data_IF_148574691201
#
_entry.id   IF_148574691201
#
_cell.length_a   1.000
_cell.length_b   1.000
_cell.length_c   1.000
_cell.angle_alpha   90.00
_cell.angle_beta   90.00
_cell.angle_gamma   90.00
#
_symmetry.space_group_name_H-M   'P 1'
#
loop_
_entity.id
_entity.type
_entity.pdbx_description
1 polymer ?
#
# COMPACT_ATOMS: atom_id res chain seq x y z
N UNK A 1 6.58 34.17 -24.55
CA UNK A 1 5.14 33.61 -25.42
C UNK A 1 5.16 32.53 -24.24
N UNK A 2 3.85 32.29 -23.44
CA UNK A 2 3.96 31.70 -22.17
C UNK A 2 3.70 29.97 -22.68
N UNK A 3 4.41 29.35 -22.24
CA UNK A 3 3.70 28.19 -21.74
C UNK A 3 3.31 27.26 -20.86
N UNK A 4 1.91 27.09 -20.36
CA UNK A 4 1.74 26.50 -19.43
C UNK A 4 1.21 25.23 -20.15
N UNK A 5 0.62 24.88 -18.40
CA UNK A 5 0.33 23.06 -19.32
C UNK A 5 0.89 21.73 -19.14
N UNK A 6 2.04 21.05 -18.16
CA UNK A 6 1.22 20.27 -17.78
C UNK A 6 2.10 19.49 -16.38
N UNK A 7 0.81 19.88 -15.44
CA UNK A 7 0.99 19.43 -14.26
C UNK A 7 -0.10 18.69 -14.05
N UNK A 8 -0.30 17.07 -13.87
CA UNK A 8 -1.46 16.60 -12.92
C UNK A 8 -1.20 15.19 -13.93
N UNK A 9 -0.68 13.96 -13.03
CA UNK A 9 -0.59 12.90 -13.28
C UNK A 9 0.52 11.95 -12.30
N UNK A 10 0.36 12.23 -10.95
CA UNK A 10 1.28 11.14 -10.09
C UNK A 10 0.84 10.77 -8.97
N UNK A 11 -0.66 11.56 -8.66
CA UNK A 11 -1.27 11.30 -7.51
C UNK A 11 -2.84 10.37 -7.16
N UNK A 12 -3.10 9.72 -8.64
CA UNK A 12 -4.27 9.18 -8.88
C UNK A 12 -3.83 7.59 -9.06
N UNK A 13 -2.70 6.89 -8.03
CA UNK A 13 -2.39 5.32 -7.78
C UNK A 13 -2.95 5.11 -6.68
N UNK A 14 -3.15 6.28 -5.49
CA UNK A 14 -3.10 5.91 -4.08
C UNK A 14 -4.34 6.87 -3.15
N UNK A 15 -5.25 7.29 -4.16
CA UNK A 15 -6.55 7.20 -3.05
C UNK A 15 -7.71 6.49 -4.18
N UNK A 16 -8.20 5.04 -2.91
CA UNK A 16 -9.73 5.36 -2.84
C UNK A 16 -9.65 4.00 -1.53
N UNK A 17 -10.10 4.10 -0.47
CA UNK A 17 -10.48 3.10 0.10
C UNK A 17 -11.47 4.00 1.25
N UNK A 18 -13.07 3.98 1.36
CA UNK A 18 -13.79 4.50 2.17
C UNK A 18 -15.13 4.20 1.16
N UNK A 19 -15.96 3.16 1.66
CA UNK A 19 -17.06 2.99 1.65
C UNK A 19 -18.11 3.78 1.88
N UNK A 20 -18.85 4.40 1.31
CA UNK A 20 -20.30 4.69 1.46
C UNK A 20 -21.35 5.60 0.37
N UNK A 21 -22.22 4.77 0.21
CA UNK A 21 -23.61 5.20 -0.89
C UNK A 21 -24.19 6.29 0.36
N UNK A 22 -24.51 7.80 -0.41
CA UNK A 22 -24.70 8.71 0.12
C UNK A 22 -25.84 9.07 -1.37
N UNK A 23 -27.36 9.21 -0.61
CA UNK A 23 -28.15 9.48 -1.67
C UNK A 23 -28.07 11.38 -1.85
N UNK A 24 -28.87 11.25 -3.07
CA UNK A 24 -28.62 12.60 -3.58
C UNK A 24 -29.85 13.51 -2.19
N UNK A 25 -29.63 14.97 -2.07
CA UNK A 25 -30.96 15.63 -2.39
C UNK A 25 -30.57 16.69 -2.85
N UNK A 26 -31.15 17.07 -4.04
CA UNK A 26 -31.53 18.82 -4.25
C UNK A 26 -32.41 19.17 -3.51
N UNK A 27 -32.38 20.87 -3.36
CA UNK A 27 -33.41 21.59 -2.90
C UNK A 27 -33.98 21.58 -1.55
N UNK A 28 -33.90 23.32 -1.22
CA UNK A 28 -35.14 24.00 -0.53
C UNK A 28 -34.96 23.89 0.97
N UNK A 29 -34.73 25.30 1.29
CA UNK A 29 -35.53 26.20 2.00
C UNK A 29 -36.92 25.47 2.96
N UNK A 30 -36.65 26.12 4.34
CA UNK A 30 -37.47 27.26 4.82
C UNK A 30 -37.36 27.00 6.72
N UNK A 31 -37.68 28.02 7.33
CA UNK A 31 -37.99 28.62 9.03
C UNK A 31 -38.64 27.27 9.48
N UNK A 32 -38.37 27.14 10.64
CA UNK A 32 -39.41 28.08 12.03
C UNK A 32 -39.02 26.99 13.19
N UNK A 33 -38.90 27.92 14.39
CA UNK A 33 -39.12 27.53 15.25
C UNK A 33 -40.17 26.52 16.21
N UNK A 34 -39.81 25.72 17.29
CA UNK A 34 -40.56 25.83 18.38
C UNK A 34 -40.45 24.63 19.25
N UNK A 35 -40.33 24.42 20.93
CA UNK A 35 -40.18 24.06 21.98
C UNK A 35 -41.04 23.39 22.14
N UNK A 36 -40.94 22.19 22.79
CA UNK A 36 -42.29 21.88 24.26
C UNK A 36 -41.82 20.43 24.75
N UNK A 37 -41.74 20.18 26.02
CA UNK A 37 -41.64 19.29 26.92
C UNK A 37 -41.71 17.41 26.64
N UNK A 38 -41.55 16.83 27.59
CA UNK A 38 -41.74 15.23 28.17
C UNK A 38 -42.52 14.52 28.00
N UNK A 39 -42.96 13.64 27.75
CA UNK A 39 -43.10 12.32 29.11
C UNK A 39 -42.85 11.13 28.48
N UNK A 40 -42.10 10.76 30.10
CA UNK A 40 -42.57 8.74 30.51
C UNK A 40 -42.87 7.60 29.66
N UNK A 41 -42.25 6.53 29.80
CA UNK A 41 -42.62 5.21 29.94
C UNK A 41 -43.28 4.41 29.06
N UNK A 42 -43.09 3.36 28.60
CA UNK A 42 -43.59 2.00 29.50
C UNK A 42 -42.61 0.77 28.36
N UNK A 43 -42.61 -0.03 29.32
CA UNK A 43 -42.51 -1.31 29.13
C UNK A 43 -43.54 -2.50 28.37
N UNK A 44 -42.70 -2.94 27.54
CA UNK A 44 -43.43 -4.33 26.97
C UNK A 44 -42.74 -5.26 26.81
N UNK A 45 -42.95 -6.65 27.58
CA UNK A 45 -42.68 -8.01 27.60
C UNK A 45 -43.34 -8.46 26.12
N UNK A 46 -42.50 -8.94 25.39
CA UNK A 46 -43.36 -10.17 24.75
C UNK A 46 -42.22 -11.20 23.93
N UNK A 47 -42.76 -12.41 24.09
CA UNK A 47 -42.71 -13.83 24.30
C UNK A 47 -42.36 -14.36 22.96
N UNK A 48 -41.76 -15.61 22.72
CA UNK A 48 -41.93 -16.38 21.66
C UNK A 48 -41.51 -16.69 20.49
N UNK A 49 -41.26 -17.13 19.65
CA UNK A 49 -40.94 -18.85 20.14
C UNK A 49 -39.68 -19.10 19.13
N UNK A 50 -39.13 -20.71 19.00
CA UNK A 50 -38.14 -21.19 17.66
C UNK A 50 -38.76 -21.84 16.65
N UNK A 51 -37.49 -21.23 16.10
CA UNK A 51 -37.77 -21.70 14.91
C UNK A 51 -36.51 -22.48 14.12
N UNK A 52 -36.58 -23.61 14.37
CA UNK A 52 -35.12 -24.47 13.72
C UNK A 52 -34.81 -24.32 11.88
N UNK A 53 -34.07 -23.91 11.70
CA UNK A 53 -33.57 -23.93 10.43
C UNK A 53 -32.48 -24.70 9.90
N UNK A 54 -32.52 -26.04 9.59
CA UNK A 54 -31.13 -26.65 9.19
C UNK A 54 -30.54 -26.17 7.43
N UNK A 55 -29.47 -25.72 7.68
CA UNK A 55 -28.34 -26.09 6.60
C UNK A 55 -27.36 -26.31 6.13
N UNK A 56 -27.26 -26.40 4.63
CA UNK A 56 -26.28 -27.78 4.11
C UNK A 56 -24.85 -27.25 4.20
N UNK A 57 -23.87 -28.51 4.29
CA UNK A 57 -22.39 -27.91 4.38
C UNK A 57 -22.12 -27.35 3.02
N UNK A 58 -21.80 -25.50 3.24
CA UNK A 58 -21.47 -24.77 2.09
C UNK A 58 -19.68 -24.85 2.20
N UNK A 59 -19.25 -25.10 1.46
CA UNK A 59 -17.72 -25.19 0.49
C UNK A 59 -16.59 -24.99 1.19
N UNK A 60 -15.85 -25.81 0.94
CA UNK A 60 -14.28 -25.93 1.22
C UNK A 60 -13.55 -24.25 1.61
N UNK A 61 -13.17 -23.95 2.91
CA UNK A 61 -12.44 -23.22 3.06
C UNK A 61 -11.46 -22.92 1.89
N UNK A 62 -11.35 -22.02 1.47
CA UNK A 62 -9.34 -21.84 0.88
C UNK A 62 -8.47 -22.16 1.80
N UNK A 63 -7.38 -22.93 1.65
CA UNK A 63 -6.66 -23.43 3.07
C UNK A 63 -5.39 -22.28 2.84
N UNK A 64 -5.94 -21.83 3.95
CA UNK A 64 -5.03 -20.61 4.66
C UNK A 64 -3.75 -21.25 4.77
N UNK A 65 -2.68 -22.03 4.71
CA UNK A 65 -1.34 -22.36 4.43
C UNK A 65 -1.05 -21.18 5.22
N UNK A 66 -1.07 -21.06 6.95
CA UNK A 66 0.08 -20.78 7.35
C UNK A 66 1.24 -21.02 7.52
N UNK A 67 2.43 -21.09 6.83
CA UNK A 67 3.21 -21.75 6.52
C UNK A 67 4.37 -20.97 7.95
N UNK A 68 5.18 -21.53 8.77
CA UNK A 68 6.06 -20.78 9.26
C UNK A 68 7.22 -19.72 8.89
N UNK A 69 7.83 -19.19 9.30
CA UNK A 69 8.42 -18.05 8.90
C UNK A 69 9.60 -18.88 7.75
N UNK A 70 9.32 -19.03 6.57
CA UNK A 70 10.48 -19.30 5.44
C UNK A 70 11.71 -18.79 5.82
N UNK A 71 12.85 -19.57 5.69
CA UNK A 71 14.32 -20.15 6.06
C UNK A 71 14.36 -18.74 4.69
N UNK A 72 15.14 -17.94 5.34
CA UNK A 72 15.58 -16.95 4.55
C UNK A 72 15.70 -16.86 2.98
N UNK A 73 14.25 -16.40 2.65
CA UNK A 73 14.04 -15.84 1.23
C UNK A 73 15.32 -15.69 0.35
N UNK A 74 15.86 -16.36 -0.62
CA UNK A 74 17.27 -15.97 -1.66
C UNK A 74 16.94 -14.78 -1.93
N UNK A 75 15.56 -14.18 -2.54
CA UNK A 75 15.48 -12.55 -2.86
C UNK A 75 16.32 -11.89 -1.62
N UNK A 76 16.58 -12.16 -0.36
CA UNK A 76 16.38 -11.03 0.65
C UNK A 76 18.09 -11.07 0.34
N UNK A 77 18.85 -9.61 0.20
CA UNK A 77 19.83 -9.05 -0.40
C UNK A 77 19.75 -8.80 -1.75
N UNK A 78 18.81 -8.85 -2.66
CA UNK A 78 18.77 -8.92 -4.02
C UNK A 78 18.48 -7.03 -4.49
N UNK A 79 19.29 -6.08 -4.74
CA UNK A 79 18.97 -4.88 -5.07
C UNK A 79 17.87 -4.88 -6.03
N UNK A 80 16.24 -5.38 -6.05
CA UNK A 80 16.15 -4.99 -7.21
C UNK A 80 15.53 -4.06 -8.07
N UNK A 81 15.64 -2.77 -7.51
CA UNK A 81 15.92 -1.27 -8.38
C UNK A 81 17.17 -1.40 -9.01
N UNK A 82 18.51 -1.96 -8.80
CA UNK A 82 19.24 -2.40 -9.77
C UNK A 82 18.86 -3.55 -10.87
N UNK A 83 18.72 -4.69 -10.79
CA UNK A 83 18.67 -6.29 -11.20
C UNK A 83 16.51 -5.86 -12.26
N UNK A 84 15.51 -4.93 -11.75
CA UNK A 84 14.68 -5.43 -12.76
C UNK A 84 13.92 -3.93 -12.91
N UNK A 85 13.39 -4.27 -14.42
CA UNK A 85 13.50 -3.00 -15.28
C UNK A 85 11.36 -3.34 -15.16
N UNK A 86 11.60 -1.98 -15.90
CA UNK A 86 9.70 -2.23 -16.44
C UNK A 86 9.58 -3.06 -17.25
N UNK A 87 8.78 -3.46 -17.59
CA UNK A 87 8.40 -3.96 -19.03
C UNK A 87 9.21 -5.91 -19.17
N UNK A 88 9.74 -6.22 -18.40
CA UNK A 88 9.99 -7.60 -18.22
C UNK A 88 9.16 -8.57 -17.82
N UNK A 89 9.23 -9.57 -18.21
CA UNK A 89 7.96 -10.57 -18.01
C UNK A 89 8.30 -10.91 -16.38
N UNK A 90 7.65 -12.12 -16.59
CA UNK A 90 7.27 -13.14 -15.23
C UNK A 90 8.61 -13.58 -15.02
N UNK A 91 8.66 -14.14 -16.06
CA UNK A 91 10.08 -15.43 -16.36
C UNK A 91 11.54 -14.54 -16.13
N UNK A 92 11.64 -13.70 -16.22
CA UNK A 92 12.72 -12.93 -16.20
C UNK A 92 12.62 -12.42 -14.87
N UNK A 93 11.68 -11.99 -14.31
CA UNK A 93 11.81 -11.50 -13.41
C UNK A 93 12.10 -12.51 -12.16
N UNK A 94 11.44 -13.88 -12.29
CA UNK A 94 11.80 -14.53 -11.06
C UNK A 94 13.26 -15.51 -11.52
N UNK A 95 13.79 -15.41 -12.67
CA UNK A 95 15.16 -16.04 -13.01
C UNK A 95 16.07 -15.48 -12.43
N UNK A 96 15.87 -14.13 -11.71
CA UNK A 96 16.58 -13.05 -11.26
C UNK A 96 16.31 -12.97 -9.32
N UNK A 97 14.78 -12.95 -8.69
CA UNK A 97 14.45 -13.26 -7.82
C UNK A 97 14.29 -14.75 -7.35
N UNK A 98 13.38 -15.31 -7.94
CA UNK A 98 13.11 -16.52 -7.45
C UNK A 98 11.45 -17.12 -7.58
N UNK A 99 11.40 -17.98 -7.78
CA UNK A 99 9.59 -17.95 -7.85
C UNK A 99 9.24 -18.21 -5.65
N UNK A 100 9.99 -18.41 -5.24
CA UNK A 100 9.88 -18.51 -3.79
C UNK A 100 9.22 -17.17 -2.86
N UNK A 101 7.78 -16.76 -3.90
CA UNK A 101 7.48 -15.48 -3.07
C UNK A 101 6.81 -16.28 -1.74
N UNK A 102 6.87 -14.94 -0.36
CA UNK A 102 5.89 -15.74 0.71
C UNK A 102 3.83 -15.38 0.75
N UNK A 103 4.25 -14.44 -0.72
CA UNK A 103 2.47 -13.86 -0.55
C UNK A 103 2.17 -13.10 -2.18
N UNK A 104 1.13 -13.75 -2.73
CA UNK A 104 0.66 -13.55 -4.11
C UNK A 104 -1.02 -12.53 -3.91
N UNK A 105 -1.14 -11.71 -4.34
CA UNK A 105 -2.74 -10.96 -4.51
C UNK A 105 -2.60 -10.40 -5.65
N UNK A 106 -4.09 -10.64 -6.11
CA UNK A 106 -4.63 -9.95 -7.17
C UNK A 106 -4.83 -8.48 -6.33
N UNK A 107 -4.11 -7.04 -6.94
CA UNK A 107 -4.14 -5.83 -6.20
C UNK A 107 -5.96 -5.30 -7.09
N UNK A 108 -5.70 -4.37 -6.27
CA UNK A 108 -7.23 -4.17 -7.11
C UNK A 108 -6.42 -3.04 -8.36
N UNK A 109 -7.21 -3.10 -9.36
CA UNK A 109 -7.18 -2.52 -11.19
C UNK A 109 -5.88 -3.39 -11.93
N UNK A 110 -6.68 -4.58 -11.77
CA UNK A 110 -5.94 -5.55 -12.82
C UNK A 110 -4.29 -5.83 -12.70
N UNK A 111 -3.71 -5.68 -11.52
CA UNK A 111 -2.60 -6.50 -11.49
C UNK A 111 -2.23 -7.19 -10.25
N UNK A 112 -1.34 -7.74 -10.56
CA UNK A 112 -0.88 -9.17 -9.55
C UNK A 112 0.30 -8.95 -9.06
N UNK A 113 0.23 -9.05 -7.71
CA UNK A 113 1.36 -8.76 -7.07
C UNK A 113 2.54 -9.86 -6.24
N UNK A 114 3.84 -9.84 -6.09
CA UNK A 114 4.17 -10.94 -5.86
C UNK A 114 5.26 -10.61 -4.51
N UNK A 115 5.10 -10.65 -3.23
CA UNK A 115 6.03 -10.54 -1.98
C UNK A 115 6.91 -11.59 -1.88
N UNK A 116 7.76 -10.80 -1.03
CA UNK A 116 9.42 -11.45 -0.99
C UNK A 116 9.61 -10.96 0.96
N UNK A 117 9.08 -11.43 2.08
CA UNK A 117 9.17 -10.72 3.13
C UNK A 117 10.96 -10.79 3.42
N UNK A 118 12.03 -10.30 4.13
CA UNK A 118 13.37 -10.22 4.68
C UNK A 118 13.10 -9.27 6.41
N UNK A 119 13.65 -9.98 6.85
CA UNK A 119 13.73 -9.93 8.59
C UNK A 119 14.73 -8.85 8.36
N UNK A 120 15.34 -8.16 7.81
CA UNK A 120 16.53 -7.43 7.92
C UNK A 120 17.14 -6.84 7.07
N UNK A 121 16.63 -5.40 6.49
CA UNK A 121 17.15 -5.08 4.97
C UNK A 121 18.61 -4.58 4.87
N UNK A 122 19.51 -5.43 3.61
CA UNK A 122 20.66 -5.10 4.04
C UNK A 122 21.07 -4.49 2.70
N UNK A 123 19.70 -4.26 1.62
CA UNK A 123 20.40 -3.33 0.95
C UNK A 123 20.32 -2.13 1.00
N UNK A 124 19.82 -1.77 1.68
CA UNK A 124 19.44 -0.07 2.28
C UNK A 124 20.78 0.54 3.55
N UNK A 125 20.64 -0.75 4.22
CA UNK A 125 21.29 -1.15 5.12
C UNK A 125 20.17 -0.63 6.78
N UNK A 126 19.38 -0.69 6.42
CA UNK A 126 18.64 0.21 7.07
C UNK A 126 18.38 -0.94 8.88
N UNK A 127 18.30 -2.16 8.54
CA UNK A 127 18.31 -3.04 9.57
C UNK A 127 16.96 -3.12 10.08
N UNK A 128 16.08 -2.58 9.10
CA UNK A 128 14.54 -2.88 9.72
C UNK A 128 14.02 -4.27 8.70
N UNK A 129 12.69 -4.84 9.28
CA UNK A 129 11.89 -5.91 8.77
C UNK A 129 11.17 -4.71 7.65
N UNK A 130 10.81 -5.79 6.54
CA UNK A 130 10.10 -5.47 4.92
C UNK A 130 9.65 -6.67 4.16
N UNK A 131 8.88 -6.20 3.75
CA UNK A 131 8.75 -6.99 1.93
C UNK A 131 9.39 -6.29 0.55
N UNK A 132 10.21 -7.15 -0.33
CA UNK A 132 9.79 -6.91 -1.48
C UNK A 132 8.86 -6.77 -2.36
N UNK A 133 8.61 -6.38 -3.36
CA UNK A 133 7.38 -6.79 -4.48
C UNK A 133 7.84 -6.14 -5.43
N UNK A 134 6.83 -7.19 -6.33
CA UNK A 134 7.20 -7.03 -7.78
C UNK A 134 5.48 -7.44 -8.49
N UNK A 135 5.10 -6.07 -8.62
CA UNK A 135 3.65 -5.92 -9.43
C UNK A 135 3.75 -6.00 -11.01
N UNK A 136 2.66 -6.51 -11.82
CA UNK A 136 2.84 -7.16 -13.10
C UNK A 136 1.52 -7.13 -13.28
N UNK A 137 1.30 -6.24 -14.65
CA UNK A 137 0.26 -6.10 -15.48
C UNK A 137 -0.58 -7.28 -15.83
N UNK A 138 -1.80 -7.30 -15.27
CA UNK A 138 -2.30 -8.72 -15.55
C UNK A 138 -3.01 -9.01 -16.91
N UNK A 139 -2.93 -7.82 -17.73
CA UNK A 139 -3.44 -8.43 -19.29
C UNK A 139 -1.83 -8.55 -19.66
N UNK A 140 -1.22 -7.25 -19.91
CA UNK A 140 0.52 -7.40 -20.88
C UNK A 140 1.00 -8.87 -19.92
N UNK A 141 1.06 -9.27 -18.93
CA UNK A 141 1.83 -9.78 -17.96
C UNK A 141 3.41 -9.11 -17.70
N UNK A 142 3.37 -7.74 -17.85
CA UNK A 142 4.95 -7.36 -17.68
C UNK A 142 4.93 -6.50 -16.13
N UNK A 143 6.25 -6.57 -16.03
CA UNK A 143 6.49 -5.96 -14.24
C UNK A 143 6.26 -3.98 -14.76
N UNK A 144 5.20 -3.77 -13.79
CA UNK A 144 4.97 -2.34 -14.13
C UNK A 144 5.23 -1.45 -12.53
N UNK A 145 5.77 -2.13 -11.68
CA UNK A 145 6.55 -1.63 -10.24
C UNK A 145 7.00 -2.91 -9.69
N UNK A 146 7.91 -2.09 -9.04
CA UNK A 146 8.60 -3.47 -7.98
C UNK A 146 9.64 -2.44 -6.92
N UNK A 147 9.70 -2.67 -5.48
CA UNK A 147 10.23 -2.09 -5.04
C UNK A 147 10.49 -2.59 -3.30
N UNK A 148 10.23 -1.76 -2.48
CA UNK A 148 10.12 -2.77 -1.25
C UNK A 148 9.34 -1.81 -0.14
N UNK A 149 8.74 -2.31 0.96
CA UNK A 149 7.72 -1.77 1.77
C UNK A 149 8.80 -2.29 2.97
N UNK A 150 9.45 -1.24 3.75
CA UNK A 150 10.45 -1.27 4.94
C UNK A 150 9.99 -0.53 5.68
N UNK A 151 9.94 -1.38 6.88
CA UNK A 151 9.00 -1.03 8.34
C UNK A 151 7.90 -1.40 8.82
N UNK A 152 7.62 -2.78 7.53
CA UNK A 152 6.10 -3.48 7.70
C UNK A 152 6.53 -4.83 7.71
N UNK A 153 5.51 -5.72 8.34
CA UNK A 153 5.93 -7.11 8.46
C UNK A 153 4.47 -7.55 8.18
N UNK A 154 4.07 -8.76 7.48
CA UNK A 154 3.77 -9.27 7.27
C UNK A 154 3.47 -9.24 5.49
N UNK A 155 2.21 -8.95 4.51
CA UNK A 155 1.99 -9.11 3.24
C UNK A 155 1.03 -7.64 2.93
N UNK A 156 0.87 -7.64 1.94
CA UNK A 156 -0.07 -5.89 1.79
C UNK A 156 -1.61 -5.79 2.55
N UNK A 157 -2.22 -6.96 2.69
CA UNK A 157 -3.15 -7.07 3.07
C UNK A 157 -3.33 -7.46 4.34
N UNK A 158 -2.20 -8.01 5.16
CA UNK A 158 -2.05 -8.15 6.45
C UNK A 158 -0.90 -7.84 7.24
N UNK A 159 -0.80 -6.45 6.96
CA UNK A 159 0.28 -5.95 7.42
C UNK A 159 0.60 -5.12 9.16
N UNK A 160 1.63 -5.63 9.39
CA UNK A 160 1.83 -5.06 10.87
C UNK A 160 3.23 -3.69 10.74
N UNK A 161 2.64 -2.87 11.54
CA UNK A 161 3.84 -1.87 11.76
C UNK A 161 4.45 -1.39 12.68
N UNK A 162 5.26 -1.87 13.57
CA UNK A 162 6.35 -2.31 14.67
C UNK A 162 7.30 -0.92 15.00
N UNK A 163 7.37 -0.02 14.33
CA UNK A 163 8.29 0.55 13.77
C UNK A 163 7.25 2.16 13.99
N UNK A 164 7.98 2.93 15.03
CA UNK A 164 7.74 4.51 15.04
C UNK A 164 8.82 5.69 14.03
N UNK A 165 8.37 6.50 13.76
CA UNK A 165 8.97 8.00 13.40
C UNK A 165 9.98 8.11 13.14
N UNK A 166 10.68 8.08 14.43
CA UNK A 166 11.88 8.15 14.86
C UNK A 166 12.85 7.03 13.58
N UNK A 167 12.47 5.67 14.23
CA UNK A 167 13.09 4.77 13.31
C UNK A 167 13.11 4.53 11.79
N UNK A 168 11.57 4.94 11.69
CA UNK A 168 12.09 4.95 10.02
C UNK A 168 12.37 6.33 9.29
N UNK A 169 12.67 7.28 10.04
CA UNK A 169 13.22 8.68 9.75
C UNK A 169 14.59 8.58 9.49
N UNK A 170 15.40 7.42 10.32
CA UNK A 170 16.81 6.82 10.55
C UNK A 170 17.40 5.98 9.82
N UNK A 171 16.03 5.26 9.14
CA UNK A 171 16.07 4.15 7.97
C UNK A 171 16.26 4.77 6.66
N UNK A 172 15.24 6.00 6.52
CA UNK A 172 14.99 6.85 5.44
C UNK A 172 16.16 7.35 5.09
N UNK A 173 17.10 7.95 5.94
CA UNK A 173 18.35 8.72 5.94
C UNK A 173 19.45 7.77 5.18
N UNK A 174 18.92 6.69 5.58
CA UNK A 174 20.46 5.67 5.06
C UNK A 174 19.87 5.29 3.25
N UNK A 175 18.13 5.08 3.33
CA UNK A 175 17.54 5.08 1.65
C UNK A 175 18.00 6.28 1.29
N UNK A 176 17.88 7.03 1.78
CA UNK A 176 18.35 8.35 0.29
C UNK A 176 19.45 8.76 0.06
N UNK A 177 20.68 8.01 0.96
CA UNK A 177 21.95 8.14 1.59
C UNK A 177 22.43 7.38 0.01
N UNK A 178 22.05 6.03 0.25
CA UNK A 178 22.15 5.11 -1.09
C UNK A 178 21.43 5.47 -2.32
N UNK A 179 20.34 6.04 -2.57
CA UNK A 179 19.69 6.12 -4.04
C UNK A 179 20.23 7.70 -4.65
N UNK A 180 20.94 8.28 -3.23
CA UNK A 180 21.52 9.42 -4.09
C UNK A 180 23.01 9.24 -4.45
N UNK A 181 23.35 8.52 -3.65
CA UNK A 181 25.05 7.75 -4.66
C UNK A 181 24.73 6.94 -5.75
N UNK A 182 23.19 6.34 -5.83
CA UNK A 182 23.35 5.66 -7.20
C UNK A 182 22.65 6.17 -8.45
N UNK A 183 21.83 6.90 -8.21
CA UNK A 183 21.24 7.97 -9.01
C UNK A 183 21.05 9.63 -9.49
N UNK A 184 22.11 9.96 -8.06
CA UNK A 184 22.21 11.39 -8.04
C UNK A 184 21.11 12.02 -7.34
N UNK A 185 20.99 13.52 -7.09
CA UNK A 185 20.25 13.88 -6.43
C UNK A 185 18.49 14.00 -6.62
N UNK A 186 17.96 13.18 -6.23
CA UNK A 186 16.19 13.48 -6.41
C UNK A 186 15.77 15.12 -6.51
N UNK A 187 14.42 14.94 -6.32
CA UNK A 187 13.71 15.68 -6.60
C UNK A 187 12.48 15.74 -5.56
N UNK A 188 12.41 16.55 -4.38
CA UNK A 188 11.33 16.95 -3.46
C UNK A 188 9.96 16.96 -4.10
N UNK A 189 8.87 17.06 -3.97
CA UNK A 189 7.58 17.45 -4.67
C UNK A 189 7.52 19.08 -3.94
N UNK A 190 7.09 19.73 -5.22
CA UNK A 190 6.90 21.05 -4.93
C UNK A 190 5.43 21.58 -3.61
N UNK A 191 4.75 20.60 -3.95
CA UNK A 191 3.44 20.48 -2.84
C UNK A 191 3.52 19.42 -2.04
N UNK A 192 2.36 19.82 -1.29
CA UNK A 192 1.63 18.85 -0.20
C UNK A 192 1.45 17.19 -0.92
N UNK A 193 2.53 16.39 -0.51
CA UNK A 193 2.69 14.77 -0.64
C UNK A 193 1.12 14.17 -0.24
N UNK A 194 0.48 14.60 0.81
CA UNK A 194 -0.53 13.65 1.36
C UNK A 194 -0.24 13.74 2.74
N UNK A 195 -1.40 12.90 3.70
CA UNK A 195 -1.24 13.13 4.49
C UNK A 195 -0.61 11.81 5.41
N UNK A 196 -0.23 12.22 6.14
CA UNK A 196 1.29 11.01 6.94
C UNK A 196 2.44 11.23 5.99
N UNK A 197 2.33 11.69 5.39
CA UNK A 197 3.82 11.60 4.78
C UNK A 197 4.59 12.69 5.63
N UNK A 198 5.71 12.00 5.53
CA UNK A 198 7.05 12.85 6.61
C UNK A 198 8.25 13.28 5.66
N UNK A 199 8.48 12.79 4.77
CA UNK A 199 9.53 13.33 3.24
C UNK A 199 9.64 12.53 2.47
N UNK A 200 9.42 12.60 1.29
CA UNK A 200 9.33 12.28 -0.43
C UNK A 200 10.88 12.55 -1.40
N UNK A 201 10.81 11.41 -1.90
CA UNK A 201 12.40 12.07 -3.07
C UNK A 201 11.34 10.96 -4.22
N UNK A 202 11.46 11.61 -5.30
CA UNK A 202 11.78 10.87 -6.58
C UNK A 202 12.89 11.37 -7.79
N UNK A 203 12.91 10.07 -8.57
CA UNK A 203 13.92 10.33 -9.48
C UNK A 203 13.35 9.95 -10.71
N UNK A 204 12.92 10.93 -11.61
CA UNK A 204 12.80 10.46 -13.21
C UNK A 204 13.29 10.78 -14.27
N UNK A 205 13.43 9.49 -15.00
CA UNK A 205 14.23 9.31 -16.63
C UNK A 205 13.56 9.50 -17.44
N UNK A 206 12.07 9.98 -17.86
CA UNK A 206 11.10 10.08 -18.39
C UNK A 206 10.61 9.25 -18.75
N UNK A 207 10.65 7.28 -18.73
CA UNK A 207 9.86 6.38 -18.61
C UNK A 207 9.30 5.79 -17.28
N UNK A 208 10.34 5.74 -16.16
CA UNK A 208 10.29 5.06 -15.27
C UNK A 208 10.48 6.39 -13.96
N UNK A 209 9.34 5.92 -13.30
CA UNK A 209 10.16 7.02 -11.48
C UNK A 209 10.36 6.26 -10.71
N UNK A 210 11.34 6.10 -9.78
CA UNK A 210 11.52 6.26 -8.92
C UNK A 210 11.15 6.90 -7.52
N UNK A 211 10.87 6.31 -6.71
CA UNK A 211 10.46 7.06 -5.41
C UNK A 211 10.54 6.65 -4.21
N UNK A 212 10.57 7.33 -3.39
CA UNK A 212 11.02 6.75 -2.02
C UNK A 212 10.22 7.98 -0.94
N UNK A 213 9.29 7.24 0.03
CA UNK A 213 8.83 7.86 0.86
C UNK A 213 9.01 7.59 2.18
N UNK A 214 8.99 8.08 3.08
CA UNK A 214 8.40 7.29 4.24
C UNK A 214 7.29 8.41 5.41
N UNK A 215 6.75 7.89 5.81
CA UNK A 215 5.92 8.39 6.94
C UNK A 215 4.99 7.66 8.01
N UNK A 216 4.41 8.12 8.95
CA UNK A 216 2.92 7.68 10.00
C UNK A 216 1.69 8.10 9.63
N UNK A 217 1.26 7.23 9.83
CA UNK A 217 -0.38 7.20 9.66
C UNK A 217 -0.29 7.48 8.25
N UNK A 218 0.37 7.03 6.85
CA UNK A 218 0.21 7.13 5.69
C UNK A 218 -1.39 6.48 5.28
N UNK A 219 -1.62 7.24 4.55
CA UNK A 219 -3.16 7.59 3.44
C UNK A 219 -4.17 7.72 4.84
N UNK A 220 -4.37 8.09 5.66
CA UNK A 220 -4.79 9.20 6.06
C UNK A 220 -6.62 7.97 6.89
N UNK A 221 -6.00 6.79 7.42
CA UNK A 221 -7.35 6.08 7.60
C UNK A 221 -7.16 5.67 9.35
N UNK A 222 -7.87 5.26 9.92
CA UNK A 222 -8.30 4.92 11.18
C UNK A 222 -7.01 4.04 12.15
N UNK A 223 -6.16 3.71 11.03
CA UNK A 223 -5.03 2.63 11.73
C UNK A 223 -3.76 2.84 10.39
N UNK A 224 -3.24 3.98 10.11
CA UNK A 224 -2.75 4.76 8.72
C UNK A 224 -1.25 3.86 9.27
N UNK A 225 -0.51 4.02 8.30
CA UNK A 225 0.89 2.93 8.03
C UNK A 225 1.70 3.64 8.19
N UNK A 226 2.70 3.19 8.89
CA UNK A 226 4.30 3.46 9.97
C UNK A 226 5.06 2.74 8.73
N UNK A 227 5.39 3.10 7.38
CA UNK A 227 6.67 2.47 6.98
C UNK A 227 7.75 3.52 5.90
N UNK A 228 8.37 2.66 5.40
CA UNK A 228 9.11 3.22 3.94
C UNK A 228 8.37 2.83 2.90
N UNK A 229 8.43 3.41 1.88
CA UNK A 229 8.05 2.77 0.56
C UNK A 229 8.92 3.36 -0.32
N UNK A 230 9.95 2.44 -1.10
CA UNK A 230 10.96 2.72 -2.12
C UNK A 230 10.20 2.13 -3.65
N UNK A 231 10.02 2.51 -4.47
CA UNK A 231 10.03 1.92 -5.45
C UNK A 231 10.18 2.52 -6.78
N UNK A 232 9.98 1.79 -8.26
CA UNK A 232 10.43 2.03 -9.51
C UNK A 232 9.14 1.77 -10.48
N UNK A 233 8.70 2.35 -10.70
CA UNK A 233 7.34 2.23 -11.73
C UNK A 233 7.28 2.94 -13.04
N UNK A 234 6.46 2.26 -13.64
CA UNK A 234 6.53 3.23 -15.12
C UNK A 234 5.90 4.69 -14.82
N UNK A 235 6.13 5.54 -15.36
CA UNK A 235 5.50 6.61 -15.79
C UNK A 235 3.80 6.59 -16.25
N UNK A 236 3.18 6.88 -15.54
CA UNK A 236 1.91 6.72 -16.37
C UNK A 236 0.86 8.16 -16.60
#
# INVERSE_FOLDING_TARGET
MKRKLAFIAAAALLMTAGCGKINDPAAETEENTTVTEAETTTAEETSETAEETTAEPTAAAPETTSEAPAENNAAAGINVLSELRTGMTEDEVFSIIGENYDYKSDVRYNSMEYDYSFASDEVFGTGLSGYMFAEFDSESKQLICCGYHIGAVGNVDESEHPYGEDKLAEGYAKVIEKLTADYGDGQRPIEYSGEGIKDEISWSDGSDQLWAIYGTDLWGKESGVNEMIVSRSIER
#
